data_IF_367195071100
#
_entry.id   IF_367195071100
#
_cell.length_a   1.000
_cell.length_b   1.000
_cell.length_c   1.000
_cell.angle_alpha   90.00
_cell.angle_beta   90.00
_cell.angle_gamma   90.00
#
_symmetry.space_group_name_H-M   'P 1'
#
loop_
_entity.id
_entity.type
_entity.pdbx_description
1 polymer ?
#
# COMPACT_ATOMS: atom_id res chain seq x y z
N UNK A 1 41.66 -8.67 -24.45
CA UNK A 1 39.92 -8.89 -24.08
C UNK A 1 39.12 -8.23 -23.86
N UNK A 2 38.87 -6.80 -24.19
CA UNK A 2 37.79 -5.82 -23.36
C UNK A 2 36.72 -6.49 -23.34
N UNK A 3 36.09 -7.01 -22.84
CA UNK A 3 34.49 -7.67 -22.66
C UNK A 3 33.55 -5.91 -22.59
N UNK A 4 33.34 -6.06 -24.20
CA UNK A 4 31.98 -4.78 -24.47
C UNK A 4 30.92 -5.16 -23.42
N UNK A 5 30.86 -3.79 -22.63
CA UNK A 5 29.41 -3.94 -21.04
C UNK A 5 28.56 -4.15 -23.02
N UNK A 6 27.41 -5.33 -22.33
CA UNK A 6 26.24 -5.42 -22.82
C UNK A 6 25.30 -4.48 -23.10
N UNK A 7 25.14 -3.95 -24.84
CA UNK A 7 24.30 -2.90 -24.59
C UNK A 7 23.09 -3.54 -24.40
N UNK A 8 22.42 -2.82 -23.14
CA UNK A 8 21.17 -2.72 -23.07
C UNK A 8 20.39 -2.39 -24.00
N UNK A 9 19.04 -3.22 -24.53
CA UNK A 9 18.89 -3.02 -26.05
C UNK A 9 18.22 -1.70 -25.74
N UNK A 10 18.45 -0.69 -26.40
CA UNK A 10 18.47 1.33 -26.60
C UNK A 10 17.25 1.28 -27.34
N UNK A 11 16.15 0.32 -27.29
CA UNK A 11 14.92 0.63 -27.72
C UNK A 11 14.01 1.56 -27.12
N UNK A 12 13.58 2.66 -28.19
CA UNK A 12 12.21 3.42 -27.58
C UNK A 12 11.06 2.58 -26.79
N UNK A 13 10.56 2.67 -25.61
CA UNK A 13 9.39 1.85 -25.18
C UNK A 13 8.23 2.24 -25.88
N UNK A 14 7.61 1.35 -25.65
CA UNK A 14 5.98 1.55 -26.62
C UNK A 14 5.39 2.37 -25.73
N UNK A 15 4.48 3.40 -26.86
CA UNK A 15 3.82 4.43 -26.22
C UNK A 15 3.05 3.99 -24.84
N UNK A 16 2.02 3.04 -24.98
CA UNK A 16 1.65 2.71 -23.82
C UNK A 16 2.39 2.04 -22.36
N UNK A 17 3.32 1.51 -22.30
CA UNK A 17 4.62 1.08 -21.48
C UNK A 17 5.36 2.33 -20.77
N UNK A 18 5.63 3.21 -21.86
CA UNK A 18 5.82 4.98 -21.32
C UNK A 18 4.78 5.59 -20.29
N UNK A 19 3.61 5.38 -20.69
CA UNK A 19 2.69 5.93 -19.69
C UNK A 19 2.55 5.40 -18.68
N UNK A 20 2.27 3.99 -18.62
CA UNK A 20 2.17 3.05 -17.45
C UNK A 20 2.98 3.04 -16.60
N UNK A 21 4.35 3.58 -17.00
CA UNK A 21 5.44 3.28 -16.02
C UNK A 21 5.48 4.65 -15.41
N UNK A 22 5.13 6.13 -15.97
CA UNK A 22 5.01 6.82 -15.42
C UNK A 22 4.26 7.39 -14.10
N UNK A 23 2.85 6.62 -14.98
CA UNK A 23 1.94 6.30 -13.94
C UNK A 23 1.75 5.49 -13.10
N UNK A 24 2.60 4.34 -12.85
CA UNK A 24 3.38 3.55 -11.75
C UNK A 24 4.24 3.82 -10.92
N UNK A 25 5.34 4.93 -11.38
CA UNK A 25 6.67 5.71 -10.62
C UNK A 25 5.55 6.74 -9.31
N UNK A 26 4.27 7.49 -10.25
CA UNK A 26 4.18 8.50 -9.48
C UNK A 26 2.74 7.96 -8.32
N UNK A 27 2.12 7.14 -8.87
CA UNK A 27 1.41 6.24 -8.08
C UNK A 27 1.96 5.41 -6.44
N UNK A 28 3.47 5.27 -7.12
CA UNK A 28 4.55 4.33 -5.61
C UNK A 28 4.91 5.46 -5.20
N UNK A 29 5.54 6.58 -5.55
CA UNK A 29 5.84 7.69 -4.60
C UNK A 29 4.93 8.04 -3.97
N UNK A 30 3.63 8.67 -4.65
CA UNK A 30 2.21 9.10 -3.83
C UNK A 30 1.47 7.78 -2.85
N UNK A 31 1.33 6.84 -3.08
CA UNK A 31 1.05 6.13 -1.75
C UNK A 31 2.44 5.06 -1.04
N UNK A 32 3.48 5.38 -1.38
CA UNK A 32 4.35 4.62 -0.40
C UNK A 32 5.25 5.44 0.50
N UNK A 33 5.75 6.81 -0.32
CA UNK A 33 6.04 7.67 0.18
C UNK A 33 5.67 8.71 1.32
N UNK A 34 4.67 9.65 0.44
CA UNK A 34 3.35 10.33 0.94
C UNK A 34 2.92 10.48 2.28
N UNK A 35 3.23 10.81 3.38
CA UNK A 35 3.09 10.73 4.99
C UNK A 35 1.81 10.61 5.07
N UNK A 36 0.86 10.43 6.14
CA UNK A 36 -0.26 10.87 6.49
C UNK A 36 -0.56 12.28 6.89
N UNK A 37 0.44 12.81 7.91
CA UNK A 37 0.64 14.31 7.72
C UNK A 37 0.20 15.52 6.44
N UNK A 38 0.81 15.06 5.53
CA UNK A 38 0.18 15.36 4.27
C UNK A 38 -0.94 14.61 3.45
N UNK A 39 -1.11 13.70 3.75
CA UNK A 39 -2.62 13.32 3.26
C UNK A 39 -3.95 13.40 4.01
N UNK A 40 -3.83 13.92 5.39
CA UNK A 40 -4.98 14.02 6.49
C UNK A 40 -5.86 15.22 6.20
N UNK A 41 -5.08 16.39 6.28
CA UNK A 41 -6.01 17.49 5.46
C UNK A 41 -6.49 17.73 4.19
N UNK A 42 -5.87 16.92 3.21
CA UNK A 42 -6.19 16.92 2.01
C UNK A 42 -7.36 16.18 1.81
N UNK A 43 -7.39 14.38 2.50
CA UNK A 43 -8.62 13.47 2.25
C UNK A 43 -9.61 14.57 3.00
N UNK A 44 -9.47 14.47 4.22
CA UNK A 44 -10.31 15.40 5.24
C UNK A 44 -11.20 16.98 4.60
N UNK A 45 -10.63 17.79 4.02
CA UNK A 45 -10.98 18.57 3.16
C UNK A 45 -11.83 18.01 2.08
N UNK A 46 -11.51 16.93 1.20
CA UNK A 46 -12.18 16.07 0.11
C UNK A 46 -13.50 15.52 0.82
N UNK A 47 -13.67 14.69 2.10
CA UNK A 47 -14.76 14.88 2.51
C UNK A 47 -15.50 15.74 2.76
N UNK A 48 -14.88 16.68 3.64
CA UNK A 48 -15.86 17.58 3.67
C UNK A 48 -16.79 18.00 2.53
N UNK A 49 -15.87 18.52 1.36
CA UNK A 49 -16.16 19.10 -0.23
C UNK A 49 -17.34 18.29 -0.48
N UNK A 50 -17.23 16.65 -0.53
CA UNK A 50 -18.17 15.50 -0.99
C UNK A 50 -19.73 15.23 -0.11
N UNK A 51 -19.30 15.78 1.03
CA UNK A 51 -20.55 15.81 2.41
C UNK A 51 -20.30 13.83 2.43
N UNK A 52 -18.99 13.19 2.62
CA UNK A 52 -18.64 12.26 3.08
C UNK A 52 -18.20 12.36 4.53
N UNK A 53 -18.68 11.48 5.68
CA UNK A 53 -18.08 11.25 6.64
C UNK A 53 -16.53 10.56 6.85
N UNK A 54 -15.78 11.06 7.18
CA UNK A 54 -14.25 11.08 7.13
C UNK A 54 -13.74 9.97 8.46
N UNK A 55 -14.07 8.85 8.58
CA UNK A 55 -14.18 7.94 9.42
C UNK A 55 -12.69 7.96 9.76
N UNK A 56 -11.85 8.09 10.62
CA UNK A 56 -10.31 6.95 10.78
C UNK A 56 -11.03 6.54 12.10
N UNK A 57 -11.02 5.17 12.29
CA UNK A 57 -11.40 4.52 13.03
C UNK A 57 -9.79 2.94 13.08
N UNK A 58 -9.11 3.42 13.88
CA UNK A 58 -7.85 2.38 13.88
C UNK A 58 -8.45 1.07 13.85
N UNK A 59 -8.59 0.25 13.30
CA UNK A 59 -9.24 -1.02 12.78
C UNK A 59 -8.62 -1.71 12.81
N UNK A 60 -7.36 -1.62 12.42
CA UNK A 60 -6.04 -2.96 11.71
C UNK A 60 -6.47 -3.76 10.82
N UNK A 61 -7.15 -2.80 9.51
CA UNK A 61 -7.43 -3.57 8.35
C UNK A 61 -7.42 -2.65 7.30
N UNK A 62 -6.98 -1.44 7.46
CA UNK A 62 -7.00 -0.37 6.64
C UNK A 62 -8.53 0.16 5.87
N UNK A 63 -9.32 -0.53 5.96
CA UNK A 63 -10.79 -0.26 5.87
C UNK A 63 -11.66 0.81 6.40
N UNK A 64 -11.38 1.86 5.84
CA UNK A 64 -11.79 2.75 6.46
C UNK A 64 -12.54 3.74 5.82
N UNK A 65 -13.07 4.69 5.84
CA UNK A 65 -13.59 5.53 5.04
C UNK A 65 -12.36 6.69 4.26
N UNK A 66 -11.50 7.17 5.43
CA UNK A 66 -10.21 7.50 4.89
C UNK A 66 -9.50 6.71 4.51
N UNK A 67 -9.18 5.57 4.49
CA UNK A 67 -8.44 4.85 3.33
C UNK A 67 -8.66 4.96 2.08
N UNK A 68 -9.75 4.65 1.53
CA UNK A 68 -10.67 4.69 0.48
C UNK A 68 -10.99 5.53 -0.15
N UNK A 69 -10.96 7.22 0.43
CA UNK A 69 -10.40 8.08 0.03
C UNK A 69 -9.00 8.24 -0.58
N UNK A 70 -8.47 8.29 0.59
CA UNK A 70 -6.79 8.17 0.06
C UNK A 70 -6.67 7.75 -1.22
N UNK A 71 -7.36 6.54 -1.94
CA UNK A 71 -6.41 6.03 -2.36
C UNK A 71 -7.38 6.62 -3.83
N UNK A 72 -8.43 6.82 -3.63
CA UNK A 72 -9.14 7.20 -4.85
C UNK A 72 -8.48 8.48 -5.08
N UNK A 73 -7.73 9.56 -4.61
CA UNK A 73 -7.76 10.74 -4.55
C UNK A 73 -5.82 10.52 -5.40
N UNK A 74 -5.16 9.56 -4.54
CA UNK A 74 -3.90 9.11 -5.14
C UNK A 74 -4.07 9.07 -6.52
N UNK A 75 -5.02 7.65 -6.94
CA UNK A 75 -5.16 7.47 -7.88
C UNK A 75 -5.42 8.36 -9.35
N UNK A 76 -6.07 9.60 -8.46
CA UNK A 76 -6.40 10.37 -9.54
C UNK A 76 -5.36 11.22 -9.68
N UNK A 77 -4.80 11.69 -8.59
CA UNK A 77 -3.33 12.83 -8.67
C UNK A 77 -1.90 11.80 -9.48
N UNK A 78 -2.09 10.57 -9.66
CA UNK A 78 -1.06 9.93 -10.39
C UNK A 78 -1.42 9.50 -11.89
N UNK A 79 -3.04 9.84 -12.06
CA UNK A 79 -3.30 10.09 -13.34
C UNK A 79 -3.31 11.47 -14.11
N UNK A 80 -3.13 12.45 -13.36
CA UNK A 80 -3.10 13.56 -14.01
C UNK A 80 -1.55 13.87 -13.93
N UNK A 81 -0.69 13.80 -12.75
CA UNK A 81 0.53 14.01 -13.18
C UNK A 81 1.16 13.65 -14.11
N UNK A 82 0.95 11.74 -14.26
CA UNK A 82 1.21 11.07 -15.40
C UNK A 82 1.02 11.64 -16.86
N UNK A 83 0.09 12.19 -16.40
CA UNK A 83 -0.72 12.73 -18.14
C UNK A 83 -0.01 13.86 -18.37
N UNK A 84 0.36 15.13 -17.30
CA UNK A 84 1.23 16.18 -17.15
C UNK A 84 2.79 15.85 -17.76
N UNK A 85 3.25 15.35 -16.94
CA UNK A 85 4.29 14.85 -17.36
C UNK A 85 4.74 14.10 -18.71
N UNK A 86 3.54 13.30 -19.30
CA UNK A 86 4.05 12.55 -20.77
C UNK A 86 3.54 13.84 -21.68
N UNK A 87 2.70 15.11 -21.54
CA UNK A 87 2.87 16.39 -22.09
C UNK A 87 4.24 16.92 -22.32
N UNK A 88 4.80 16.74 -21.03
CA UNK A 88 6.34 17.70 -20.48
C UNK A 88 7.11 17.05 -21.39
N UNK A 89 7.66 15.95 -21.05
CA UNK A 89 8.44 15.32 -21.57
C UNK A 89 8.62 13.76 -22.59
N UNK A 90 9.06 14.36 -23.94
CA UNK A 90 9.28 13.41 -24.83
C UNK A 90 10.04 12.70 -25.34
N UNK A 91 10.74 12.21 -23.87
CA UNK A 91 11.65 10.61 -23.59
C UNK A 91 11.19 9.94 -23.98
N UNK A 92 11.40 8.46 -25.13
CA UNK A 92 10.78 7.20 -25.41
C UNK A 92 11.23 6.47 -24.26
N UNK A 93 12.37 6.74 -23.21
CA UNK A 93 12.58 5.64 -22.08
C UNK A 93 12.96 6.07 -21.11
N UNK A 94 13.11 5.28 -19.72
CA UNK A 94 13.88 5.67 -18.69
C UNK A 94 14.36 4.33 -17.64
N UNK A 95 14.86 4.09 -18.51
CA UNK A 95 15.67 2.43 -17.63
C UNK A 95 16.43 2.55 -16.48
N UNK A 96 16.59 3.74 -16.05
CA UNK A 96 17.88 3.71 -14.49
C UNK A 96 16.29 4.24 -13.85
N UNK A 97 15.42 4.91 -14.16
CA UNK A 97 14.38 4.83 -13.21
C UNK A 97 13.11 4.09 -13.15
N UNK A 98 13.11 2.70 -14.49
CA UNK A 98 12.34 1.83 -14.04
C UNK A 98 13.05 0.90 -13.51
N UNK A 99 14.75 0.59 -13.53
CA UNK A 99 14.97 -0.21 -12.37
C UNK A 99 14.67 0.43 -10.71
N UNK A 100 15.33 1.58 -10.30
CA UNK A 100 14.83 2.73 -9.83
C UNK A 100 13.98 2.11 -8.57
N UNK A 101 12.74 2.36 -10.17
CA UNK A 101 10.73 1.82 -9.14
C UNK A 101 11.09 0.15 -8.71
N UNK A 102 11.45 -0.33 -9.84
CA UNK A 102 11.89 -1.91 -9.38
C UNK A 102 12.59 -2.19 -7.72
N UNK A 103 13.36 -1.70 -7.44
CA UNK A 103 14.33 -2.14 -6.46
C UNK A 103 13.63 -1.21 -5.13
N UNK A 104 12.77 0.22 -5.53
CA UNK A 104 11.97 0.92 -4.35
C UNK A 104 11.36 -0.25 -3.71
N UNK A 105 10.63 -0.52 -4.90
CA UNK A 105 8.85 -1.52 -4.84
C UNK A 105 9.04 -3.06 -4.04
N UNK A 106 9.83 -3.68 -4.69
CA UNK A 106 10.87 -5.03 -3.75
C UNK A 106 11.04 -4.33 -2.32
N UNK A 107 11.61 -3.55 -2.02
CA UNK A 107 12.67 -3.10 -0.47
C UNK A 107 11.31 -2.73 -0.15
N UNK A 108 10.29 -1.50 -0.43
CA UNK A 108 8.92 -1.79 0.34
C UNK A 108 7.95 -2.85 0.65
N UNK A 109 7.43 -3.56 -0.36
CA UNK A 109 6.92 -4.86 0.02
C UNK A 109 7.73 -5.80 1.02
N UNK A 110 9.45 -5.67 0.76
CA UNK A 110 10.12 -6.67 1.80
C UNK A 110 10.19 -5.99 3.21
N UNK A 111 9.85 -4.69 3.24
CA UNK A 111 9.38 -3.75 4.65
C UNK A 111 8.40 -4.29 5.39
N UNK A 112 7.68 -3.72 4.36
CA UNK A 112 5.84 -4.08 4.81
C UNK A 112 5.94 -5.69 5.17
N UNK A 113 5.99 -7.16 4.49
CA UNK A 113 5.71 -8.39 4.77
C UNK A 113 6.50 -9.03 6.11
N UNK A 114 7.74 -8.37 6.41
CA UNK A 114 8.60 -8.33 7.56
C UNK A 114 7.66 -7.66 8.86
N UNK A 115 7.05 -6.19 8.50
CA UNK A 115 6.96 -5.84 9.53
C UNK A 115 5.41 -6.32 10.25
N UNK A 116 4.64 -6.78 9.08
CA UNK A 116 3.27 -7.63 9.20
C UNK A 116 4.12 -9.18 9.79
N UNK A 117 4.90 -9.73 9.25
CA UNK A 117 5.44 -10.96 9.77
C UNK A 117 5.93 -10.71 11.22
N UNK A 118 6.80 -9.83 11.85
CA UNK A 118 7.33 -9.45 13.25
C UNK A 118 5.71 -9.13 14.33
N UNK A 119 4.86 -8.31 13.10
CA UNK A 119 3.23 -7.74 14.18
C UNK A 119 3.14 -9.00 14.77
N UNK A 120 3.11 -10.36 13.83
CA UNK A 120 1.80 -11.66 14.46
C UNK A 120 3.05 -11.84 15.18
N UNK A 121 4.70 -12.44 15.26
CA UNK A 121 5.29 -12.79 16.13
C UNK A 121 5.46 -12.52 17.43
N UNK A 122 5.35 -11.34 17.51
CA UNK A 122 5.45 -10.33 19.12
C UNK A 122 3.81 -10.51 19.80
N UNK A 123 2.57 -11.11 18.65
CA UNK A 123 1.39 -11.08 19.26
C UNK A 123 0.64 -10.09 19.61
N UNK A 124 1.32 -8.74 18.70
CA UNK A 124 0.53 -7.32 18.30
C UNK A 124 -0.64 -7.65 17.64
N UNK A 125 -0.18 -8.28 15.92
CA UNK A 125 -1.52 -8.37 15.16
C UNK A 125 -3.04 -8.80 15.54
N UNK A 126 -2.86 -9.80 16.55
CA UNK A 126 -3.90 -10.51 16.82
C UNK A 126 -3.78 -10.69 18.51
N UNK A 127 -4.27 -9.62 19.05
CA UNK A 127 -4.62 -9.74 21.09
C UNK A 127 -5.51 -11.01 20.84
N UNK A 128 -4.86 -11.14 22.50
CA UNK A 128 -5.54 -12.23 22.89
C UNK A 128 -7.26 -11.49 23.40
N UNK A 129 -8.31 -12.62 23.04
CA UNK A 129 -9.45 -12.38 22.76
C UNK A 129 -9.61 -11.81 24.73
N UNK A 130 -10.68 -10.86 24.81
CA UNK A 130 -11.26 -9.98 26.03
C UNK A 130 -12.15 -10.65 26.02
N UNK A 131 -12.83 -10.02 27.53
CA UNK A 131 -14.14 -10.31 28.13
C UNK A 131 -15.29 -10.49 27.23
N UNK A 132 -15.29 -9.38 26.27
CA UNK A 132 -16.23 -8.86 25.28
C UNK A 132 -16.76 -9.54 24.05
N UNK A 133 -15.34 -10.74 23.51
CA UNK A 133 -15.90 -11.36 22.75
C UNK A 133 -15.64 -12.48 23.26
N UNK A 134 -15.57 -12.99 24.32
CA UNK A 134 -15.72 -14.77 25.30
C UNK A 134 -17.12 -14.80 25.51
N UNK A 135 -17.98 -13.57 26.03
CA UNK A 135 -19.19 -13.89 26.23
C UNK A 135 -20.24 -13.41 24.98
N UNK A 136 -19.64 -12.53 23.82
CA UNK A 136 -20.93 -12.46 22.92
C UNK A 136 -21.26 -13.80 21.77
N UNK A 137 -22.32 -13.69 21.81
CA UNK A 137 -22.77 -15.03 20.94
C UNK A 137 -22.16 -15.17 19.68
N UNK A 138 -21.91 -16.55 19.49
CA UNK A 138 -21.05 -16.23 18.22
C UNK A 138 -21.87 -15.78 17.01
N UNK A 139 -23.30 -15.77 16.61
CA UNK A 139 -24.08 -15.41 15.56
C UNK A 139 -23.86 -14.36 15.50
N UNK A 140 -23.54 -12.93 16.91
CA UNK A 140 -23.20 -11.72 17.08
C UNK A 140 -22.20 -11.42 16.60
N UNK A 141 -21.28 -11.99 16.33
CA UNK A 141 -19.74 -11.86 16.05
C UNK A 141 -19.68 -11.77 14.34
N UNK A 142 -18.79 -10.27 14.11
CA UNK A 142 -18.41 -10.14 12.70
C UNK A 142 -17.20 -10.71 12.16
N UNK A 143 -17.73 -11.39 11.03
CA UNK A 143 -16.55 -12.14 10.19
C UNK A 143 -14.72 -11.49 10.42
N UNK A 144 -14.85 -10.37 10.75
CA UNK A 144 -13.57 -10.39 11.26
C UNK A 144 -13.02 -10.63 12.98
N UNK A 145 -14.22 -10.11 13.71
CA UNK A 145 -13.73 -10.14 15.21
C UNK A 145 -14.15 -11.72 15.28
N UNK A 146 -14.31 -12.94 14.74
CA UNK A 146 -14.10 -14.46 14.85
C UNK A 146 -12.88 -14.97 14.01
N UNK A 147 -12.08 -14.40 13.06
CA UNK A 147 -10.85 -14.83 12.39
C UNK A 147 -9.67 -13.78 13.45
N UNK A 148 -10.07 -13.11 13.67
CA UNK A 148 -8.82 -12.06 14.99
C UNK A 148 -9.24 -12.68 16.34
N UNK A 149 -10.33 -13.34 16.77
CA UNK A 149 -10.54 -13.86 18.01
C UNK A 149 -10.06 -15.52 17.74
N UNK A 150 -10.15 -16.43 17.00
CA UNK A 150 -9.30 -17.72 16.32
C UNK A 150 -7.86 -17.71 16.80
N UNK A 151 -7.40 -16.48 15.57
CA UNK A 151 -6.31 -16.66 15.36
C UNK A 151 -5.39 -16.17 17.17
N UNK A 152 -6.00 -15.32 17.79
CA UNK A 152 -5.24 -14.37 19.10
C UNK A 152 -5.38 -15.39 19.76
N UNK A 153 -5.81 -16.34 19.51
CA UNK A 153 -6.08 -17.62 20.87
C UNK A 153 -4.54 -18.09 21.19
N UNK A 154 -4.37 -18.39 20.31
CA UNK A 154 -2.64 -19.21 19.95
C UNK A 154 -1.69 -18.38 19.94
N UNK A 155 -0.82 -17.95 20.70
CA UNK A 155 0.68 -17.41 20.46
C UNK A 155 1.43 -18.16 19.40
N UNK A 156 1.18 -19.32 19.78
CA UNK A 156 1.95 -20.31 18.91
C UNK A 156 1.87 -20.31 17.50
N UNK A 157 0.05 -20.58 17.29
CA UNK A 157 0.00 -20.59 15.82
C UNK A 157 -0.08 -18.87 14.85
N UNK A 158 0.42 -17.68 15.74
CA UNK A 158 0.41 -16.30 15.39
C UNK A 158 1.65 -16.10 15.12
N UNK A 159 3.11 -17.31 15.97
CA UNK A 159 4.28 -17.12 15.64
C UNK A 159 4.31 -18.00 14.33
N UNK A 160 3.92 -19.11 14.01
CA UNK A 160 4.07 -19.21 13.37
C UNK A 160 3.44 -19.69 11.85
N UNK A 161 2.15 -18.39 11.58
CA UNK A 161 2.10 -17.96 10.04
C UNK A 161 2.80 -16.47 10.50
N UNK A 162 3.41 -15.64 10.98
CA UNK A 162 4.27 -14.79 11.38
C UNK A 162 5.44 -15.27 10.46
N UNK A 163 6.16 -16.79 10.77
CA UNK A 163 7.67 -16.97 10.05
C UNK A 163 7.35 -17.78 8.22
N UNK A 164 5.72 -17.87 8.04
CA UNK A 164 5.47 -18.06 6.94
C UNK A 164 5.41 -16.88 5.78
#
# INVERSE_FOLDING_TARGET
MTENPVDAPTGAWHPLARVLFRFALVYFLTYALVPELVWDPIVRGLGAALDVPVRYRPNGSGDTTYNQLQVLFGLGLALAASLVWSLIDRRTAHPRLAEALLIAARTYLAVMMLAYGFAKIIGSQFPAPGLELLVRPYGQLSPKGLVWGFMGQSLAYQIFTGLL
#
